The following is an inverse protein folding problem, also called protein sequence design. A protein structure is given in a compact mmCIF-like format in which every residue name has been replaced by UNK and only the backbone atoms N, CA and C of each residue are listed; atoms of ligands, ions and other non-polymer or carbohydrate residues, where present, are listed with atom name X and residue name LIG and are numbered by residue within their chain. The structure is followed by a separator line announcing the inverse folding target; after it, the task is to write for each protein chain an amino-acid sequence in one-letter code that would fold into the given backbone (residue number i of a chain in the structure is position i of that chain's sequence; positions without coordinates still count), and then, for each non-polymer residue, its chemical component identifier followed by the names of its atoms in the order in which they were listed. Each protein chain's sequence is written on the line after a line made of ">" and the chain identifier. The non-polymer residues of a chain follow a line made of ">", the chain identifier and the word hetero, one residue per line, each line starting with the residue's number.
data_IF_117681980925
#
_entry.id   IF_117681980925
#
_cell.length_a   1.000
_cell.length_b   1.000
_cell.length_c   1.000
_cell.angle_alpha   90.00
_cell.angle_beta   90.00
_cell.angle_gamma   90.00
#
_symmetry.space_group_name_H-M   'P 1'
#
loop_
_entity.id
_entity.type
_entity.pdbx_description
1 polymer ?
#
# COMPACT_ATOMS: atom_id res chain seq x y z
N UNK A 1 8.05 -52.80 -0.64
CA UNK A 1 8.10 -51.23 -0.20
C UNK A 1 8.53 -50.68 -0.78
N UNK A 2 7.46 -49.64 -1.87
CA UNK A 2 7.55 -49.02 -2.61
C UNK A 2 8.01 -47.35 -2.10
N UNK A 3 8.69 -46.46 -2.28
CA UNK A 3 8.54 -45.35 -1.32
C UNK A 3 7.38 -44.42 -2.30
N UNK A 4 7.53 -43.81 -1.52
CA UNK A 4 6.58 -42.41 -2.04
C UNK A 4 6.78 -41.73 -2.91
N UNK A 5 6.46 -41.42 -4.14
CA UNK A 5 7.13 -40.26 -4.89
C UNK A 5 7.31 -39.28 -4.56
N UNK A 6 8.78 -38.54 -4.66
CA UNK A 6 8.87 -36.97 -4.25
C UNK A 6 8.00 -36.38 -4.76
N UNK A 7 7.51 -36.36 -5.64
CA UNK A 7 6.89 -35.16 -7.27
C UNK A 7 5.48 -34.76 -6.50
N UNK A 8 4.80 -35.57 -5.63
CA UNK A 8 3.81 -34.85 -4.87
C UNK A 8 3.77 -33.87 -3.64
N UNK A 9 5.21 -33.69 -3.41
CA UNK A 9 5.54 -33.18 -2.01
C UNK A 9 5.79 -31.29 -2.74
N UNK A 10 6.20 -31.54 -3.82
CA UNK A 10 6.58 -30.08 -4.53
C UNK A 10 5.39 -29.55 -5.17
N UNK A 11 4.26 -30.00 -5.45
CA UNK A 11 3.09 -29.04 -5.41
C UNK A 11 2.31 -28.69 -5.15
N UNK A 12 2.05 -28.82 -3.79
CA UNK A 12 0.89 -28.67 -2.74
C UNK A 12 2.00 -27.14 -2.13
N UNK A 13 3.26 -26.76 -2.43
CA UNK A 13 3.65 -25.63 -1.86
C UNK A 13 3.86 -24.69 -3.01
N UNK A 14 3.24 -24.70 -4.41
CA UNK A 14 3.44 -23.96 -5.64
C UNK A 14 2.83 -22.94 -5.91
N UNK A 15 3.08 -21.82 -5.30
CA UNK A 15 2.28 -20.26 -5.73
C UNK A 15 2.14 -20.26 -6.95
N UNK A 16 1.16 -19.89 -7.42
CA UNK A 16 0.73 -19.57 -8.99
C UNK A 16 0.47 -17.95 -8.72
N UNK A 17 -0.01 -17.48 -9.93
CA UNK A 17 -0.06 -16.07 -10.46
C UNK A 17 -1.52 -16.23 -10.41
N UNK A 18 -2.66 -15.19 -9.72
CA UNK A 18 -3.69 -15.23 -10.46
C UNK A 18 -3.94 -14.58 -11.32
N UNK A 19 -5.20 -15.16 -12.51
CA UNK A 19 -5.50 -14.64 -13.46
C UNK A 19 -7.39 -14.38 -13.66
N UNK A 20 -7.74 -14.78 -12.46
CA UNK A 20 -9.02 -14.27 -12.36
C UNK A 20 -9.41 -13.06 -11.82
N UNK A 21 -9.61 -11.70 -12.26
CA UNK A 21 -10.37 -10.32 -11.76
C UNK A 21 -11.45 -10.87 -10.64
N UNK A 22 -12.28 -11.85 -10.91
CA UNK A 22 -13.61 -11.78 -10.26
C UNK A 22 -13.44 -12.77 -9.12
N UNK A 23 -12.61 -13.80 -8.47
CA UNK A 23 -12.40 -13.99 -7.54
C UNK A 23 -11.65 -13.42 -6.73
N UNK A 24 -11.00 -12.10 -7.53
CA UNK A 24 -10.08 -11.53 -6.31
C UNK A 24 -11.01 -10.53 -5.71
N UNK A 25 -12.00 -10.07 -6.58
CA UNK A 25 -12.79 -9.04 -6.12
C UNK A 25 -13.41 -9.24 -5.17
N UNK A 26 -13.96 -10.92 -5.03
CA UNK A 26 -14.58 -11.37 -4.19
C UNK A 26 -14.16 -11.55 -2.87
N UNK A 27 -12.70 -11.50 -2.81
CA UNK A 27 -11.76 -11.45 -1.98
C UNK A 27 -11.60 -10.50 -1.22
N UNK A 28 -11.53 -9.56 -2.07
CA UNK A 28 -11.11 -8.31 -1.61
C UNK A 28 -12.41 -7.49 -0.66
N UNK A 29 -13.77 -7.77 -1.04
CA UNK A 29 -14.94 -7.34 -0.69
C UNK A 29 -15.31 -7.99 0.42
N UNK A 30 -14.61 -9.00 1.52
CA UNK A 30 -15.15 -9.44 2.51
C UNK A 30 -13.99 -8.59 3.65
N UNK A 31 -13.02 -7.73 2.96
CA UNK A 31 -12.57 -7.01 4.17
C UNK A 31 -12.02 -5.67 2.97
N UNK A 32 -13.12 -4.85 2.85
CA UNK A 32 -13.04 -3.66 1.99
C UNK A 32 -12.03 -2.68 2.84
N UNK A 33 -11.77 -2.35 4.27
CA UNK A 33 -10.45 -1.61 4.73
C UNK A 33 -9.50 -2.14 4.68
N UNK A 34 -9.06 -3.56 5.25
CA UNK A 34 -7.82 -4.05 5.41
C UNK A 34 -7.72 -4.04 3.92
N UNK A 35 -7.95 -4.39 2.78
CA UNK A 35 -7.65 -4.74 1.44
C UNK A 35 -7.73 -3.10 0.30
N UNK A 36 -8.01 -2.63 0.93
CA UNK A 36 -8.34 -1.11 0.29
C UNK A 36 -7.38 -0.66 -0.46
N UNK A 37 -5.92 -1.00 -0.23
CA UNK A 37 -4.83 -0.62 -1.44
C UNK A 37 -4.97 -1.31 -2.88
N UNK A 38 -4.79 -2.63 -2.54
CA UNK A 38 -5.03 -3.73 -3.23
C UNK A 38 -6.19 -3.65 -4.35
N UNK A 39 -7.49 -3.08 -3.48
CA UNK A 39 -8.73 -3.12 -4.04
C UNK A 39 -8.80 -2.32 -5.11
N UNK A 40 -8.07 -0.70 -4.68
CA UNK A 40 -8.01 0.26 -5.93
C UNK A 40 -7.13 -0.03 -7.09
N UNK A 41 -6.26 -0.69 -6.94
CA UNK A 41 -5.17 -1.08 -8.00
C UNK A 41 -5.79 -2.28 -8.94
N UNK A 42 -7.16 -3.10 -8.01
CA UNK A 42 -7.49 -4.26 -8.90
C UNK A 42 -8.70 -3.56 -9.92
N UNK A 43 -9.13 -2.46 -9.34
CA UNK A 43 -10.30 -1.76 -10.21
C UNK A 43 -10.09 -1.00 -10.96
N UNK A 44 -8.56 -0.45 -11.12
CA UNK A 44 -7.90 0.53 -12.10
C UNK A 44 -7.47 -0.69 -13.25
N UNK A 45 -6.91 -1.71 -12.94
CA UNK A 45 -6.08 -1.77 -13.33
C UNK A 45 -6.43 -3.58 -13.83
N UNK A 46 -6.87 -3.98 -13.11
CA UNK A 46 -6.80 -5.70 -13.22
C UNK A 46 -6.36 -6.76 -13.08
N UNK A 47 -5.36 -7.29 -13.29
CA UNK A 47 -4.92 -8.44 -12.46
C UNK A 47 -3.08 -9.07 -13.50
N UNK A 48 -3.35 -7.60 -14.40
CA UNK A 48 -2.46 -7.96 -15.04
C UNK A 48 -0.97 -7.66 -14.38
N UNK A 49 0.50 -8.22 -14.09
CA UNK A 49 1.34 -7.76 -13.52
C UNK A 49 1.82 -6.43 -14.14
N UNK A 50 1.55 -6.00 -14.95
CA UNK A 50 2.88 -4.50 -15.70
C UNK A 50 1.50 -3.98 -15.10
N UNK A 51 0.15 -4.16 -15.47
CA UNK A 51 -0.72 -2.75 -15.02
C UNK A 51 -1.19 -2.37 -13.49
N UNK A 52 -1.17 -3.76 -13.04
CA UNK A 52 -0.80 -3.95 -11.29
C UNK A 52 0.10 -2.89 -10.99
N UNK A 53 1.30 -3.20 -11.26
CA UNK A 53 2.79 -2.84 -10.61
C UNK A 53 3.07 -3.79 -9.53
N UNK A 54 2.64 -5.22 -10.14
CA UNK A 54 3.18 -6.57 -8.80
C UNK A 54 2.18 -7.64 -9.93
N UNK A 55 2.76 -8.55 -8.72
CA UNK A 55 1.78 -9.94 -8.56
C UNK A 55 1.01 -10.14 -7.72
N UNK A 56 -0.13 -10.73 -8.47
CA UNK A 56 -1.12 -11.61 -7.48
C UNK A 56 -0.85 -13.22 -7.15
N UNK A 57 -0.46 -13.54 -6.04
CA UNK A 57 -0.33 -14.47 -5.62
C UNK A 57 -0.87 -15.52 -4.86
N UNK A 58 -1.56 -16.81 -5.64
CA UNK A 58 -2.28 -17.87 -4.98
C UNK A 58 -1.40 -19.28 -4.38
N UNK A 59 -1.48 -20.06 -3.52
CA UNK A 59 -1.04 -21.16 -3.32
C UNK A 59 -1.76 -22.44 -3.50
N UNK A 60 -3.01 -22.21 -3.71
CA UNK A 60 -4.55 -23.26 -4.14
C UNK A 60 -5.41 -22.28 -4.78
N UNK A 61 -6.30 -21.97 -4.15
CA UNK A 61 -7.36 -21.09 -4.33
C UNK A 61 -7.16 -19.74 -4.01
N UNK A 62 -7.87 -18.51 -4.39
CA UNK A 62 -7.97 -17.39 -4.34
C UNK A 62 -8.69 -16.78 -2.82
N UNK A 63 -9.75 -17.62 -2.73
CA UNK A 63 -10.77 -17.54 -1.81
C UNK A 63 -9.81 -18.22 -0.13
N UNK A 64 -8.91 -19.05 -0.43
CA UNK A 64 -7.93 -19.75 0.68
C UNK A 64 -6.62 -18.73 0.82
N UNK A 65 -6.15 -17.87 -0.23
CA UNK A 65 -5.26 -17.63 0.21
C UNK A 65 -4.79 -16.39 -0.92
N UNK A 66 -4.31 -15.32 -0.51
CA UNK A 66 -3.81 -14.27 -1.49
C UNK A 66 -3.45 -13.64 -1.08
N UNK A 67 -1.96 -12.96 -1.86
CA UNK A 67 -0.54 -11.81 -1.75
C UNK A 67 -0.89 -11.06 -2.67
N UNK A 68 -0.32 -9.95 -2.60
CA UNK A 68 -0.35 -8.97 -3.63
C UNK A 68 1.60 -8.86 -3.59
N UNK A 69 2.20 -8.67 -4.42
CA UNK A 69 3.54 -8.45 -4.81
C UNK A 69 4.21 -7.41 -5.33
N UNK A 70 4.35 -6.14 -5.16
CA UNK A 70 4.70 -5.40 -6.02
C UNK A 70 6.09 -4.53 -5.06
N UNK A 71 5.42 -2.96 -5.23
CA UNK A 71 6.18 -2.06 -4.18
C UNK A 71 6.30 -2.71 -3.07
N UNK A 72 5.24 -2.70 -2.50
CA UNK A 72 4.96 -3.18 -1.28
C UNK A 72 4.33 -5.16 -1.28
N UNK A 73 4.84 -5.96 -0.19
CA UNK A 73 4.10 -7.20 0.25
C UNK A 73 3.07 -7.27 0.72
N UNK A 74 2.03 -7.25 0.15
CA UNK A 74 0.58 -7.32 1.28
C UNK A 74 -0.06 -8.78 1.06
N UNK A 75 0.01 -9.70 2.24
CA UNK A 75 -0.56 -10.65 2.14
C UNK A 75 -1.96 -10.75 3.01
N UNK A 76 -2.99 -10.97 2.37
CA UNK A 76 -4.51 -10.79 2.26
C UNK A 76 -4.87 -11.48 2.69
N UNK A 77 -4.60 -12.98 2.73
CA UNK A 77 -4.97 -13.86 3.32
C UNK A 77 -4.36 -15.70 3.15
N UNK A 78 -4.64 -16.45 4.10
CA UNK A 78 -3.92 -17.79 4.27
C UNK A 78 -3.54 -17.54 5.50
N UNK A 79 -3.50 -19.41 5.66
CA UNK A 79 -2.75 -19.83 7.13
C UNK A 79 -1.22 -20.21 6.94
N UNK A 80 -0.67 -20.52 8.12
CA UNK A 80 0.68 -20.80 8.23
C UNK A 80 1.66 -21.31 6.83
N UNK A 81 0.91 -22.43 6.00
CA UNK A 81 1.52 -23.00 4.99
C UNK A 81 1.25 -22.23 4.02
N UNK A 82 0.07 -21.36 3.95
CA UNK A 82 0.46 -20.07 2.67
C UNK A 82 1.34 -19.03 2.93
N UNK A 83 1.49 -18.81 3.95
CA UNK A 83 2.52 -17.46 4.38
C UNK A 83 4.01 -17.83 4.47
N UNK A 84 4.13 -19.72 4.60
CA UNK A 84 5.74 -20.41 4.38
C UNK A 84 5.53 -20.14 2.89
N UNK A 85 5.05 -20.58 1.48
CA UNK A 85 4.91 -20.75 0.03
C UNK A 85 4.85 -19.10 -0.19
N UNK A 86 4.21 -18.54 0.27
CA UNK A 86 4.82 -16.76 -0.38
C UNK A 86 5.87 -16.41 -0.18
N UNK A 87 6.34 -16.55 1.12
CA UNK A 87 8.25 -16.19 1.64
C UNK A 87 9.10 -17.23 0.98
N UNK A 88 9.01 -18.68 0.88
CA UNK A 88 9.62 -19.10 -0.27
C UNK A 88 10.12 -18.59 -1.53
N UNK A 89 8.58 -18.42 -2.27
CA UNK A 89 8.56 -17.85 -3.71
C UNK A 89 9.51 -16.45 -3.66
N UNK A 90 9.09 -15.16 -2.46
CA UNK A 90 9.62 -13.73 -2.14
C UNK A 90 11.04 -13.80 -2.35
N UNK A 91 11.83 -15.27 -1.52
CA UNK A 91 13.03 -15.13 -1.30
C UNK A 91 13.58 -15.98 -2.53
N UNK A 92 12.93 -16.71 -3.15
CA UNK A 92 13.74 -17.03 -4.62
C UNK A 92 13.38 -16.24 -5.82
N UNK A 93 12.99 -14.94 -5.44
CA UNK A 93 13.29 -13.46 -6.80
C UNK A 93 13.42 -12.73 -6.02
N UNK A 94 14.26 -11.76 -7.31
CA UNK A 94 14.10 -10.58 -6.62
C UNK A 94 13.79 -9.77 -6.15
N UNK A 95 14.50 -8.90 -4.91
CA UNK A 95 13.23 -8.32 -3.88
C UNK A 95 12.73 -6.78 -5.02
N UNK A 96 11.12 -6.67 -4.87
CA UNK A 96 10.82 -5.63 -5.42
C UNK A 96 10.31 -4.32 -4.22
N UNK A 97 9.89 -4.92 -3.10
CA UNK A 97 9.43 -4.38 -1.99
C UNK A 97 10.38 -3.95 -1.22
N UNK A 98 9.72 -2.64 -0.69
CA UNK A 98 10.16 -1.85 -0.16
C UNK A 98 9.59 -2.01 1.70
N UNK A 99 8.59 -2.77 1.48
CA UNK A 99 7.78 -2.48 3.01
C UNK A 99 6.81 -3.83 3.10
N UNK A 100 6.77 -4.43 4.00
CA UNK A 100 5.19 -5.24 3.86
C UNK A 100 4.41 -4.69 5.06
N UNK A 101 3.12 -4.55 4.44
CA UNK A 101 1.91 -4.13 4.82
C UNK A 101 0.81 -4.84 5.15
N UNK A 102 -0.04 -5.27 6.34
CA UNK A 102 -1.19 -6.19 6.10
C UNK A 102 -1.66 -6.25 7.53
N UNK A 103 -2.67 -7.31 7.72
CA UNK A 103 -2.82 -7.87 9.11
C UNK A 103 -1.46 -8.20 9.82
N UNK A 104 -1.34 -8.40 11.39
CA UNK A 104 0.08 -8.60 12.06
C UNK A 104 0.17 -9.56 11.79
N UNK A 105 -1.15 -10.54 12.15
CA UNK A 105 -1.09 -12.33 12.19
C UNK A 105 -0.18 -13.02 10.80
N UNK A 106 -0.60 -11.85 9.94
CA UNK A 106 0.17 -12.62 8.57
C UNK A 106 1.13 -12.04 7.71
N UNK A 107 1.51 -10.79 8.31
CA UNK A 107 2.28 -9.74 7.87
C UNK A 107 4.00 -10.14 9.01
N UNK A 108 3.63 -10.39 10.16
CA UNK A 108 4.91 -10.82 11.48
C UNK A 108 5.36 -12.33 11.25
N UNK A 109 4.66 -12.97 10.80
CA UNK A 109 5.01 -14.28 9.86
C UNK A 109 5.57 -14.71 8.61
N UNK A 110 5.52 -13.52 8.31
CA UNK A 110 5.78 -13.45 6.55
C UNK A 110 7.10 -13.12 6.86
N UNK A 111 7.10 -11.74 7.84
CA UNK A 111 8.74 -11.30 7.81
C UNK A 111 9.67 -11.96 8.93
N UNK A 112 9.18 -13.16 9.46
CA UNK A 112 10.00 -13.86 10.50
C UNK A 112 10.89 -14.67 9.88
N UNK A 113 10.09 -14.82 8.48
CA UNK A 113 10.83 -16.59 7.44
C UNK A 113 11.43 -15.18 6.22
N UNK A 114 11.22 -14.07 6.19
CA UNK A 114 12.05 -13.65 5.07
C UNK A 114 13.26 -12.81 5.30
N UNK A 115 12.97 -12.60 7.01
CA UNK A 115 14.02 -11.89 7.75
C UNK A 115 15.51 -12.44 7.68
N UNK A 116 15.77 -13.57 7.35
CA UNK A 116 16.63 -14.47 7.19
C UNK A 116 17.67 -14.27 5.93
N UNK A 117 16.77 -13.95 5.09
CA UNK A 117 17.55 -14.02 3.49
C UNK A 117 17.15 -12.67 3.37
N UNK A 118 16.91 -11.91 3.72
CA UNK A 118 16.65 -10.15 3.24
C UNK A 118 17.37 -9.16 4.50
N UNK A 119 17.65 -9.79 5.82
CA UNK A 119 18.07 -9.12 6.32
C UNK A 119 17.36 -8.29 7.29
N UNK A 120 18.16 -7.38 8.23
CA UNK A 120 17.20 -6.90 9.00
C UNK A 120 16.38 -5.49 8.64
N UNK A 121 15.15 -5.46 9.46
CA UNK A 121 14.14 -4.32 8.88
C UNK A 121 14.92 -2.84 9.26
N UNK A 122 14.86 -2.28 8.54
CA UNK A 122 14.62 -0.69 9.11
C UNK A 122 13.88 -0.20 10.32
N UNK A 123 12.48 -1.07 10.05
CA UNK A 123 11.76 -0.18 11.21
C UNK A 123 10.81 -1.39 11.23
N UNK A 124 10.00 -1.95 12.44
CA UNK A 124 8.86 -2.92 12.50
C UNK A 124 7.79 -2.20 13.60
N UNK A 125 7.09 -2.21 12.22
CA UNK A 125 5.64 -1.20 13.53
C UNK A 125 4.70 -2.63 13.77
N UNK A 126 4.86 -3.42 14.94
CA UNK A 126 3.94 -4.71 15.25
C UNK A 126 2.72 -4.07 15.62
N UNK A 127 2.34 -2.66 16.39
CA UNK A 127 1.18 -2.41 16.95
C UNK A 127 1.13 -1.02 16.08
N UNK A 128 0.85 -0.74 14.96
CA UNK A 128 0.24 -0.14 13.94
C UNK A 128 -1.35 -0.30 14.05
N UNK A 129 -1.94 0.39 14.53
CA UNK A 129 -3.38 0.39 14.37
C UNK A 129 -4.20 0.71 13.10
N UNK A 130 -4.82 -0.41 12.61
CA UNK A 130 -5.67 0.40 11.41
C UNK A 130 -7.19 0.73 11.57
N UNK A 131 -7.07 2.38 11.44
CA UNK A 131 -8.51 2.70 11.59
C UNK A 131 -9.55 3.19 10.63
N UNK A 132 -10.83 3.16 10.76
CA UNK A 132 -11.91 3.37 9.95
C UNK A 132 -13.09 4.36 10.66
N UNK A 133 -13.38 5.28 9.74
CA UNK A 133 -14.06 6.18 10.11
C UNK A 133 -15.39 6.00 9.17
N UNK A 134 -16.50 5.53 9.72
CA UNK A 134 -18.14 5.38 8.86
C UNK A 134 -19.08 6.28 9.24
N UNK A 135 -18.80 7.36 10.10
CA UNK A 135 -19.80 8.22 10.45
C UNK A 135 -19.13 9.59 10.28
N UNK A 136 -20.09 10.69 9.77
CA UNK A 136 -19.62 12.01 9.45
C UNK A 136 -19.16 12.50 10.99
N UNK A 137 -18.24 13.19 10.39
CA UNK A 137 -17.37 13.88 11.31
C UNK A 137 -17.84 14.45 12.53
N UNK A 138 -17.43 14.87 13.64
CA UNK A 138 -18.21 15.32 14.26
C UNK A 138 -17.70 17.00 14.79
N UNK A 139 -16.77 17.44 14.17
CA UNK A 139 -16.24 18.83 14.20
C UNK A 139 -17.17 19.01 12.45
N UNK A 140 -16.81 20.40 12.61
CA UNK A 140 -17.25 21.25 11.64
C UNK A 140 -15.25 21.04 10.66
N UNK A 141 -15.50 20.46 8.99
CA UNK A 141 -14.38 20.69 8.27
C UNK A 141 -13.91 22.55 8.46
N UNK A 142 -12.25 22.48 7.82
CA UNK A 142 -12.07 23.74 7.54
C UNK A 142 -12.08 24.12 6.16
N UNK A 143 -12.93 25.02 6.01
CA UNK A 143 -13.67 25.61 4.59
C UNK A 143 -12.08 26.11 3.61
N UNK A 144 -11.09 26.30 4.26
CA UNK A 144 -9.93 27.02 3.35
C UNK A 144 -9.20 25.47 2.99
N UNK A 145 -9.82 24.09 3.43
CA UNK A 145 -9.58 23.29 2.77
C UNK A 145 -9.98 22.87 1.60
N UNK A 146 -9.35 22.74 0.25
CA UNK A 146 -9.54 22.60 -1.47
C UNK A 146 -9.05 21.41 -2.28
N UNK A 147 -9.52 20.46 -2.89
CA UNK A 147 -8.80 20.18 -3.93
C UNK A 147 -7.74 21.12 -4.12
N UNK A 148 -6.50 20.33 -4.92
CA UNK A 148 -5.30 21.03 -5.08
C UNK A 148 -5.38 21.30 -6.82
N UNK A 149 -4.92 22.15 -7.50
CA UNK A 149 -5.12 22.25 -9.14
C UNK A 149 -3.82 22.12 -9.29
N UNK A 150 -3.65 21.76 -10.84
CA UNK A 150 -2.73 21.69 -11.68
C UNK A 150 -1.95 22.38 -11.21
N UNK A 151 -1.88 23.52 -11.36
CA UNK A 151 -0.80 24.69 -11.26
C UNK A 151 -0.58 25.21 -10.13
N UNK A 152 -0.64 24.26 -9.26
CA UNK A 152 -0.13 24.19 -7.92
C UNK A 152 0.58 23.17 -7.22
N UNK A 153 0.78 22.07 -8.74
CA UNK A 153 1.73 21.48 -8.45
C UNK A 153 2.91 21.43 -7.58
N UNK A 154 3.74 22.37 -8.15
CA UNK A 154 4.88 22.73 -7.63
C UNK A 154 4.77 22.71 -6.22
N UNK A 155 4.47 23.74 -5.72
CA UNK A 155 4.16 24.63 -4.25
C UNK A 155 3.44 22.88 -3.03
N UNK A 156 2.67 22.33 -4.27
CA UNK A 156 2.08 21.11 -3.34
C UNK A 156 3.18 20.24 -2.80
N UNK A 157 4.06 19.94 -4.31
CA UNK A 157 5.42 18.97 -3.96
C UNK A 157 6.19 19.01 -3.10
N UNK A 158 6.45 20.54 -2.72
CA UNK A 158 7.65 21.00 -1.58
C UNK A 158 6.93 20.12 -0.35
N UNK A 159 5.59 20.37 -0.20
CA UNK A 159 5.11 19.92 0.94
C UNK A 159 4.78 18.62 1.32
N UNK A 160 4.91 17.63 0.12
CA UNK A 160 4.51 16.54 0.01
C UNK A 160 5.68 15.58 -0.26
N UNK A 161 7.14 16.30 -0.39
CA UNK A 161 9.00 16.17 -0.12
C UNK A 161 8.91 16.16 1.12
N UNK A 162 9.12 17.56 1.82
CA UNK A 162 8.95 17.59 3.22
C UNK A 162 8.23 16.23 4.07
N UNK A 163 6.76 15.70 3.79
CA UNK A 163 6.52 15.22 4.54
C UNK A 163 6.92 13.63 4.50
N UNK A 164 7.17 13.53 3.39
CA UNK A 164 7.50 11.74 2.83
C UNK A 164 9.33 11.85 3.24
N UNK A 165 10.12 13.21 3.68
CA UNK A 165 11.59 12.88 4.42
C UNK A 165 10.70 12.42 5.73
N UNK A 166 9.96 13.32 6.18
CA UNK A 166 9.79 13.55 7.79
C UNK A 166 9.18 11.77 8.31
N UNK A 167 8.37 11.09 7.59
CA UNK A 167 8.05 9.78 7.62
C UNK A 167 9.11 8.77 7.46
N UNK A 168 9.21 8.56 6.04
CA UNK A 168 10.03 7.78 5.59
C UNK A 168 11.93 8.05 5.79
N UNK A 169 12.37 9.07 6.17
CA UNK A 169 13.84 9.35 6.36
C UNK A 169 14.44 8.92 4.83
N UNK A 170 13.41 9.23 3.70
CA UNK A 170 14.49 9.10 2.60
C UNK A 170 13.85 10.63 1.68
N UNK A 171 14.76 10.96 0.98
CA UNK A 171 14.55 11.90 -0.12
C UNK A 171 13.95 11.16 -1.72
N UNK A 172 12.54 11.23 -1.96
CA UNK A 172 11.93 10.82 -3.05
C UNK A 172 12.89 10.91 -4.07
N UNK A 173 13.27 12.35 -3.84
CA UNK A 173 14.19 12.93 -4.99
C UNK A 173 15.78 12.05 -5.85
N UNK A 174 15.97 11.08 -4.71
CA UNK A 174 17.14 10.58 -5.38
C UNK A 174 16.77 9.47 -6.20
N UNK A 175 18.07 9.48 -6.47
CA UNK A 175 17.71 8.10 -8.12
C UNK A 175 17.52 8.87 -9.48
N UNK A 176 16.00 9.23 -9.83
CA UNK A 176 15.58 9.83 -10.70
C UNK A 176 15.54 11.45 -10.73
N UNK A 177 16.13 11.81 -9.68
CA UNK A 177 15.84 13.61 -9.73
C UNK A 177 14.11 14.19 -9.63
N UNK A 178 13.56 13.11 -9.05
CA UNK A 178 12.17 13.35 -8.02
C UNK A 178 11.23 13.08 -9.38
N UNK A 179 11.18 12.69 -10.83
CA UNK A 179 10.83 12.81 -11.55
C UNK A 179 9.54 11.61 -11.49
N UNK A 180 9.39 10.59 -10.92
CA UNK A 180 8.98 9.20 -10.37
C UNK A 180 7.56 9.69 -9.50
N UNK A 181 8.94 10.68 -8.68
CA UNK A 181 7.28 11.41 -7.42
C UNK A 181 6.53 12.20 -7.67
N UNK A 182 6.99 13.13 -8.93
CA UNK A 182 6.22 14.15 -8.89
C UNK A 182 5.39 13.64 -9.91
N UNK A 183 5.56 12.63 -10.69
CA UNK A 183 4.24 12.25 -11.82
C UNK A 183 3.03 11.18 -10.73
N UNK A 184 3.37 10.59 -9.73
CA UNK A 184 2.71 10.35 -8.92
C UNK A 184 1.85 11.09 -8.35
N UNK A 185 2.49 12.50 -7.52
CA UNK A 185 2.08 13.40 -7.24
C UNK A 185 0.89 13.98 -8.01
N UNK A 186 1.04 14.46 -9.36
CA UNK A 186 0.66 14.75 -10.05
C UNK A 186 -0.77 13.77 -10.80
N UNK A 187 -0.68 12.72 -10.86
CA UNK A 187 -1.56 11.70 -10.66
C UNK A 187 -2.76 11.87 -9.69
N UNK A 188 -2.09 12.24 -8.46
CA UNK A 188 -3.41 12.60 -7.45
C UNK A 188 -3.94 13.62 -7.70
N UNK A 189 -3.00 14.36 -7.99
CA UNK A 189 -3.96 15.92 -8.40
C UNK A 189 -5.37 15.85 -9.27
N UNK A 190 -4.60 15.53 -10.49
CA UNK A 190 -5.17 14.95 -11.53
C UNK A 190 -6.61 13.90 -11.23
N UNK A 191 -6.43 12.94 -10.34
CA UNK A 191 -7.80 12.54 -9.96
C UNK A 191 -8.66 12.96 -8.75
N UNK A 192 -8.17 13.82 -8.60
CA UNK A 192 -8.96 15.22 -7.44
C UNK A 192 -8.60 14.54 -5.78
N UNK A 193 -7.61 13.52 -5.53
CA UNK A 193 -7.62 12.95 -4.49
C UNK A 193 -6.44 13.70 -3.58
N UNK A 194 -5.49 14.87 -4.02
CA UNK A 194 -5.06 15.69 -3.29
C UNK A 194 -5.75 17.01 -2.66
N UNK A 195 -5.73 17.24 -1.23
CA UNK A 195 -6.23 18.26 -0.62
C UNK A 195 -5.38 19.05 -0.12
N UNK A 196 -5.62 20.44 0.32
CA UNK A 196 -4.59 21.19 0.99
C UNK A 196 -5.07 22.75 1.13
N UNK A 197 -4.42 22.96 2.59
CA UNK A 197 -4.66 24.13 2.34
C UNK A 197 -3.58 25.24 2.53
N UNK A 198 -3.86 26.38 1.38
CA UNK A 198 -2.51 27.53 1.51
C UNK A 198 -2.84 28.90 1.84
N UNK A 199 -2.05 29.23 2.45
CA UNK A 199 -1.36 30.63 2.97
C UNK A 199 -0.39 30.97 2.32
N UNK A 200 -0.53 32.52 1.81
CA UNK A 200 0.51 33.43 1.14
C UNK A 200 0.97 32.52 -0.33
N UNK A 201 -0.21 31.01 -0.86
CA UNK A 201 0.34 30.57 -1.60
C UNK A 201 1.71 29.31 -1.14
N UNK A 202 1.44 29.16 -0.28
CA UNK A 202 2.36 28.07 0.25
C UNK A 202 1.45 26.65 1.32
N UNK A 203 1.69 25.50 1.23
CA UNK A 203 1.29 25.11 1.60
C UNK A 203 1.10 24.51 3.07
N UNK A 204 -0.25 25.10 3.41
CA UNK A 204 0.14 25.13 5.37
C UNK A 204 -0.56 24.02 5.79
N UNK A 205 -1.23 23.00 4.84
CA UNK A 205 -2.16 21.71 5.64
C UNK A 205 -1.98 20.85 4.39
N UNK A 206 -1.86 19.70 4.02
CA UNK A 206 -2.43 18.67 3.09
C UNK A 206 -2.61 17.71 4.02
N UNK A 207 -3.57 16.42 2.59
CA UNK A 207 -3.86 15.25 2.64
C UNK A 207 -3.73 14.88 1.13
N UNK A 208 -4.28 13.23 1.54
CA UNK A 208 -4.18 12.45 0.25
C UNK A 208 -5.05 11.90 0.62
N UNK A 209 -5.90 11.19 -0.72
CA UNK A 209 -6.77 9.78 -0.99
C UNK A 209 -5.65 9.02 -1.58
N UNK A 210 -4.96 7.97 -0.65
CA UNK A 210 -3.44 7.37 -1.42
C UNK A 210 -4.27 6.01 -2.44
N UNK A 211 -5.40 5.37 -1.53
CA UNK A 211 -6.13 4.71 -2.70
C UNK A 211 -7.55 4.51 -2.22
N UNK A 212 -8.57 4.17 -2.88
CA UNK A 212 -9.97 4.42 -3.03
C UNK A 212 -10.46 3.08 -3.72
N UNK A 213 -11.39 2.77 -3.26
CA UNK A 213 -12.17 1.90 -3.46
C UNK A 213 -13.66 2.18 -3.53
N UNK A 214 -14.74 1.53 -4.20
CA UNK A 214 -16.30 2.02 -4.44
C UNK A 214 -16.78 2.01 -2.78
N UNK A 215 -16.00 1.93 -1.34
CA UNK A 215 -16.40 1.60 -0.47
C UNK A 215 -16.09 2.65 0.68
N UNK A 216 -14.40 2.78 0.47
CA UNK A 216 -13.47 2.65 1.20
C UNK A 216 -12.97 3.60 0.63
N UNK A 217 -12.40 4.93 1.17
CA UNK A 217 -11.23 5.80 0.58
C UNK A 217 -10.17 5.66 1.56
N UNK A 218 -8.79 5.80 1.47
CA UNK A 218 -7.72 5.73 2.30
C UNK A 218 -7.00 7.06 2.43
N UNK A 219 -6.96 7.73 3.19
CA UNK A 219 -6.53 8.78 4.04
C UNK A 219 -4.91 8.59 4.14
N UNK A 220 -4.13 9.52 3.76
CA UNK A 220 -2.57 9.07 4.07
C UNK A 220 -1.57 10.62 3.33
N UNK A 221 -0.74 10.99 3.91
CA UNK A 221 0.17 11.52 3.66
C UNK A 221 -0.22 12.80 4.41
N UNK A 222 -1.31 13.01 5.77
CA UNK A 222 -1.46 14.18 6.42
C UNK A 222 -0.24 14.80 6.74
N UNK A 223 -0.14 16.11 6.52
CA UNK A 223 0.97 17.13 7.18
C UNK A 223 0.73 18.38 7.27
N UNK A 224 1.03 18.85 8.52
CA UNK A 224 0.91 19.91 8.39
C UNK A 224 2.41 20.64 8.43
N UNK A 225 2.38 22.08 7.68
CA UNK A 225 3.57 23.10 7.83
C UNK A 225 4.18 23.13 9.11
N UNK A 226 5.61 23.08 9.54
CA UNK A 226 5.91 22.92 11.16
C UNK A 226 5.61 24.47 11.86
N UNK A 227 5.35 25.28 11.40
CA UNK A 227 5.21 26.67 11.93
C UNK A 227 3.64 26.85 11.91
N UNK A 228 2.74 25.78 11.37
CA UNK A 228 1.04 26.40 11.94
C UNK A 228 0.95 24.75 13.07
N UNK A 229 1.68 23.70 13.16
CA UNK A 229 1.36 22.81 14.39
C UNK A 229 1.05 23.32 15.27
N UNK A 230 0.06 22.66 15.90
CA UNK A 230 -1.00 23.36 17.22
C UNK A 230 -1.47 24.19 17.46
N UNK A 231 -2.16 24.13 15.99
CA UNK A 231 -3.03 25.26 15.81
C UNK A 231 -4.58 24.05 15.37
N UNK A 232 -4.35 23.18 15.25
CA UNK A 232 -5.71 22.14 15.15
C UNK A 232 -6.17 22.09 13.40
N UNK A 233 -5.32 21.94 12.75
CA UNK A 233 -5.04 21.90 10.86
C UNK A 233 -4.84 20.31 10.76
N UNK A 234 -4.90 19.89 11.82
CA UNK A 234 -4.69 18.19 11.46
C UNK A 234 -5.37 17.13 11.89
#
# INVERSE_FOLDING_TARGET
>A
MSAPPLYRLTDERRVSLVRDVGQVREVLDEDPVGSCMVACRVLDYGVDPNAIGGELWTRRRVDESLCYAGANLIPLRGGPDDIAAFADKALGSPRRCSSLVGRAELVLPLWRRLEAGWGAARDVRDEQPLMALSAPPQCAGDPAVRPVRMEELDAYLVAAIEMFIGEVGIDPRMGDGGRGYRRRVAGLIAAGRAWARFEDGQVVFKAEIGSQSPTVGQIQGVWVHPEWRGRGLG
#
